data_IF_753825553209
#
_entry.id   IF_753825553209
#
_cell.length_a   1.000
_cell.length_b   1.000
_cell.length_c   1.000
_cell.angle_alpha   90.00
_cell.angle_beta   90.00
_cell.angle_gamma   90.00
#
_symmetry.space_group_name_H-M   'P 1'
#
loop_
_entity.id
_entity.type
_entity.pdbx_description
1 polymer ?
#
# COMPACT_ATOMS: atom_id res chain seq x y z
N UNK A 1 -0.35 -1.84 -11.70
CA UNK A 1 0.85 -1.45 -11.72
C UNK A 1 0.76 -2.57 -10.30
N UNK A 2 1.98 -3.21 -9.77
CA UNK A 2 1.98 -4.06 -8.62
C UNK A 2 1.36 -3.67 -7.41
N UNK A 3 0.22 -4.44 -6.99
CA UNK A 3 -0.01 -4.59 -5.91
C UNK A 3 0.37 -4.23 -4.63
N UNK A 4 1.89 -4.38 -4.66
CA UNK A 4 3.43 -4.23 -3.54
C UNK A 4 3.45 -3.04 -3.76
N UNK A 5 3.51 -2.17 -4.91
CA UNK A 5 3.73 -0.88 -5.22
C UNK A 5 2.68 0.01 -4.34
N UNK A 6 1.45 -0.36 -4.77
CA UNK A 6 0.16 0.02 -4.20
C UNK A 6 0.37 0.20 -2.88
N UNK A 7 0.39 -0.92 -1.71
CA UNK A 7 0.90 -1.63 -0.94
C UNK A 7 1.70 -0.21 0.00
N UNK A 8 3.00 -0.07 -0.57
CA UNK A 8 4.25 0.71 -0.12
C UNK A 8 3.98 1.97 -0.43
N UNK A 9 3.30 2.52 -1.23
CA UNK A 9 3.07 3.95 -1.35
C UNK A 9 1.58 4.32 -0.20
N UNK A 10 0.78 3.37 -0.51
CA UNK A 10 -0.49 3.44 0.97
C UNK A 10 0.00 3.30 2.09
N UNK A 11 1.22 2.81 2.62
CA UNK A 11 1.77 2.64 3.55
C UNK A 11 2.38 3.98 3.78
N UNK A 12 2.94 4.52 3.34
CA UNK A 12 4.29 5.55 3.11
C UNK A 12 3.71 6.64 3.25
N UNK A 13 2.00 6.91 2.64
CA UNK A 13 1.26 7.92 2.91
C UNK A 13 0.47 7.99 3.81
N UNK A 14 0.59 6.35 4.70
CA UNK A 14 -0.48 6.27 5.74
C UNK A 14 0.05 6.94 6.93
N UNK A 15 1.41 6.81 7.15
CA UNK A 15 2.30 7.32 8.40
C UNK A 15 2.30 8.72 8.40
N UNK A 16 1.65 9.50 7.24
CA UNK A 16 1.65 11.19 7.60
C UNK A 16 0.21 10.73 8.33
N UNK A 17 -0.36 10.21 8.90
CA UNK A 17 -2.04 10.21 9.39
C UNK A 17 -2.28 9.75 10.73
N UNK A 18 -2.60 10.60 11.89
CA UNK A 18 -2.86 9.50 13.44
C UNK A 18 -4.50 8.58 13.10
N UNK A 19 -4.98 8.96 12.49
CA UNK A 19 -6.64 8.04 12.32
C UNK A 19 -6.59 7.13 10.92
N UNK A 20 -6.64 5.98 11.51
CA UNK A 20 -7.10 4.58 10.55
C UNK A 20 -7.42 5.04 9.25
N UNK A 21 -8.52 5.54 9.64
CA UNK A 21 -9.70 5.93 8.38
C UNK A 21 -9.12 6.75 7.30
N UNK A 22 -8.78 7.80 8.13
CA UNK A 22 -7.85 8.42 7.33
C UNK A 22 -6.57 8.12 6.26
N UNK A 23 -5.71 7.57 6.76
CA UNK A 23 -5.14 6.80 6.12
C UNK A 23 -5.11 6.21 5.29
N UNK A 24 -6.35 5.23 5.36
CA UNK A 24 -7.17 4.30 4.41
C UNK A 24 -7.27 5.05 3.01
N UNK A 25 -7.80 6.54 3.15
CA UNK A 25 -8.75 7.15 2.32
C UNK A 25 -7.63 7.50 1.78
N UNK A 26 -6.45 7.82 1.76
CA UNK A 26 -5.88 8.33 1.77
C UNK A 26 -4.39 6.97 0.94
N UNK A 27 -4.53 6.53 0.94
CA UNK A 27 -4.32 5.17 0.78
C UNK A 27 -5.23 4.65 -0.90
N UNK A 28 -6.56 4.96 -0.69
CA UNK A 28 -7.19 4.28 -1.99
C UNK A 28 -6.78 5.77 -2.88
N UNK A 29 -6.87 6.97 -2.43
CA UNK A 29 -6.74 8.23 -3.37
C UNK A 29 -4.76 8.06 -4.04
N UNK A 30 -3.92 8.12 -3.22
CA UNK A 30 -2.33 7.36 -3.70
C UNK A 30 -2.71 6.15 -4.62
N UNK A 31 -3.51 5.14 -4.50
CA UNK A 31 -3.67 4.09 -5.53
C UNK A 31 -3.78 4.51 -6.76
N UNK A 32 -4.98 5.68 -6.38
CA UNK A 32 -5.75 5.66 -7.99
C UNK A 32 -4.81 7.41 -8.75
N UNK A 33 -3.74 7.63 -8.35
CA UNK A 33 -2.30 8.51 -8.86
C UNK A 33 -1.78 7.64 -9.02
N UNK A 34 -0.67 6.78 -8.22
CA UNK A 34 0.04 5.58 -9.43
C UNK A 34 -0.76 5.06 -10.29
N UNK A 35 -1.75 4.38 -10.23
CA UNK A 35 -2.29 3.96 -11.17
C UNK A 35 -2.30 4.94 -12.61
N UNK A 36 -2.04 6.01 -12.72
CA UNK A 36 -1.92 7.01 -13.75
C UNK A 36 -0.68 7.11 -14.42
N UNK A 37 0.27 6.65 -13.59
CA UNK A 37 1.52 6.47 -13.88
C UNK A 37 1.72 5.83 -14.57
N UNK A 38 2.50 5.72 -16.44
CA UNK A 38 2.98 4.83 -17.32
C UNK A 38 3.55 3.54 -16.07
N UNK A 39 3.33 2.20 -16.21
CA UNK A 39 4.25 1.15 -15.72
C UNK A 39 3.82 0.06 -16.30
N UNK A 40 4.52 -1.00 -15.70
CA UNK A 40 4.64 -2.48 -16.31
C UNK A 40 3.92 -3.54 -15.55
N UNK A 41 2.63 -3.95 -15.68
CA UNK A 41 2.21 -4.91 -14.63
C UNK A 41 3.32 -6.48 -14.80
N UNK A 42 3.41 -7.36 -13.54
CA UNK A 42 4.05 -8.76 -13.06
C UNK A 42 2.85 -9.92 -13.84
N UNK A 43 2.92 -10.87 -13.88
CA UNK A 43 2.08 -12.19 -13.38
C UNK A 43 1.80 -12.19 -12.30
N UNK A 44 0.39 -12.78 -12.41
CA UNK A 44 -0.33 -12.83 -11.22
C UNK A 44 0.19 -13.80 -10.27
N UNK A 45 1.09 -14.63 -10.66
CA UNK A 45 1.92 -15.91 -9.95
C UNK A 45 3.37 -15.04 -9.74
N UNK A 46 3.68 -14.05 -9.78
CA UNK A 46 4.62 -13.50 -9.04
C UNK A 46 4.31 -12.51 -8.26
N UNK A 47 2.88 -11.49 -8.50
CA UNK A 47 2.51 -10.30 -7.95
C UNK A 47 1.69 -10.86 -6.62
N UNK A 48 1.33 -11.63 -6.26
CA UNK A 48 0.02 -12.29 -5.30
C UNK A 48 1.49 -12.33 -4.31
N UNK A 49 2.12 -13.03 -4.65
CA UNK A 49 3.16 -13.82 -3.58
C UNK A 49 4.01 -12.43 -2.78
N UNK A 50 4.28 -11.37 -4.02
CA UNK A 50 4.81 -10.20 -3.37
C UNK A 50 4.12 -9.22 -3.07
N UNK A 51 3.12 -8.93 -3.05
CA UNK A 51 2.27 -8.30 -2.20
C UNK A 51 1.75 -8.70 -0.80
N UNK A 52 1.53 -9.93 -0.62
CA UNK A 52 0.55 -10.43 0.59
C UNK A 52 2.28 -10.35 1.16
N UNK A 53 3.44 -10.89 0.97
CA UNK A 53 4.93 -10.79 1.72
C UNK A 53 4.80 -9.35 1.97
N UNK A 54 3.99 -8.36 1.25
CA UNK A 54 4.28 -6.93 1.54
C UNK A 54 3.56 -6.55 2.97
N UNK A 55 2.34 -6.71 2.56
CA UNK A 55 1.31 -6.93 3.35
C UNK A 55 1.71 -6.83 4.89
N UNK A 56 1.91 -8.23 4.93
CA UNK A 56 2.91 -9.13 6.14
C UNK A 56 3.70 -8.82 6.62
N UNK A 57 4.66 -8.12 6.21
CA UNK A 57 5.84 -7.38 6.48
C UNK A 57 5.70 -5.83 6.96
N UNK A 58 4.80 -5.35 6.60
CA UNK A 58 3.97 -3.51 7.59
C UNK A 58 3.42 -4.40 8.41
N UNK A 59 2.42 -5.23 8.51
CA UNK A 59 1.53 -5.78 9.83
C UNK A 59 2.29 -6.15 10.59
N UNK A 60 3.84 -6.74 10.30
CA UNK A 60 4.34 -7.54 11.70
C UNK A 60 5.35 -6.39 11.94
N UNK A 61 5.84 -5.06 10.89
CA UNK A 61 6.73 -4.28 11.80
C UNK A 61 5.93 -3.01 12.28
N UNK A 62 4.70 -2.44 11.76
CA UNK A 62 3.63 -1.56 12.43
C UNK A 62 2.61 -2.07 13.16
N UNK A 63 2.45 -3.58 13.19
CA UNK A 63 0.85 -3.22 13.83
C UNK A 63 -0.04 -3.94 13.03
N UNK A 64 -1.41 -4.21 12.87
CA UNK A 64 -2.10 -4.23 12.16
C UNK A 64 -3.23 -3.43 12.72
N UNK A 65 -2.77 -2.45 14.04
CA UNK A 65 -4.09 -1.40 14.24
C UNK A 65 -3.35 0.24 13.53
N UNK A 66 -2.30 0.11 13.00
CA UNK A 66 -1.31 0.98 12.61
C UNK A 66 -1.81 2.01 11.47
N UNK A 67 -1.72 2.98 11.59
CA UNK A 67 -2.66 4.05 10.54
C UNK A 67 -1.27 3.41 9.05
N UNK A 68 -0.20 3.08 9.14
CA UNK A 68 0.54 3.05 7.92
C UNK A 68 0.20 2.07 7.39
N UNK A 69 -0.93 0.15 8.31
CA UNK A 69 -1.06 -0.16 7.73
C UNK A 69 -2.32 -0.67 7.37
N UNK A 70 -3.30 0.59 7.61
CA UNK A 70 -4.35 0.63 6.86
C UNK A 70 -4.26 1.67 5.63
N UNK A 71 -3.44 2.50 5.64
CA UNK A 71 -3.18 2.82 4.35
C UNK A 71 -2.51 1.97 3.11
N UNK A 72 -1.95 1.14 3.98
CA UNK A 72 -1.41 -0.28 2.75
C UNK A 72 -2.62 -0.57 2.46
N UNK A 73 -3.57 -1.15 3.11
CA UNK A 73 -4.78 -1.96 2.79
C UNK A 73 -5.74 -1.17 1.94
N UNK A 74 -5.44 0.32 2.32
CA UNK A 74 -6.32 1.40 1.25
C UNK A 74 -5.34 1.20 -0.08
N UNK A 75 -4.38 1.11 0.35
CA UNK A 75 -3.45 1.33 -1.17
C UNK A 75 -4.08 -0.04 -2.06
N UNK A 76 -4.37 -1.23 -1.31
CA UNK A 76 -4.45 -1.93 -2.36
C UNK A 76 -6.01 -2.38 -2.38
N UNK A 77 -7.02 -1.83 -1.59
CA UNK A 77 -8.00 -2.63 -1.91
C UNK A 77 -9.21 -2.30 -3.13
N UNK A 78 -8.83 -1.31 -3.56
CA UNK A 78 -9.30 -1.07 -5.05
C UNK A 78 -8.74 -1.91 -6.64
N UNK A 79 -7.73 -2.64 -6.34
CA UNK A 79 -7.38 -4.48 -6.75
C UNK A 79 -7.68 -5.27 -6.59
N UNK A 80 -8.23 -5.41 -5.56
CA UNK A 80 -9.36 -6.67 -5.26
C UNK A 80 -10.34 -6.61 -6.47
N UNK A 81 -10.94 -5.68 -6.62
CA UNK A 81 -11.84 -5.14 -7.76
C UNK A 81 -11.61 -5.86 -8.83
N UNK A 82 -10.32 -5.66 -9.14
CA UNK A 82 -9.59 -6.43 -10.22
C UNK A 82 -9.56 -8.05 -10.33
N UNK A 83 -8.91 -8.63 -9.17
CA UNK A 83 -9.00 -9.76 -8.99
C UNK A 83 -9.86 -10.61 -8.63
N UNK A 84 -11.48 -10.19 -8.56
CA UNK A 84 -12.36 -10.79 -8.06
C UNK A 84 -13.02 -10.90 -9.97
N UNK A 85 -12.32 -9.72 -10.52
CA UNK A 85 -12.58 -9.60 -12.14
C UNK A 85 -11.93 -10.84 -13.03
N UNK A 86 -10.76 -11.21 -12.50
CA UNK A 86 -9.95 -12.15 -12.99
C UNK A 86 -10.17 -13.40 -12.24
N UNK A 87 -11.19 -13.61 -11.18
CA UNK A 87 -11.57 -15.06 -10.68
C UNK A 87 -12.76 -15.47 -11.59
N UNK A 88 -13.34 -14.30 -12.34
CA UNK A 88 -14.77 -14.98 -13.01
C UNK A 88 -15.74 -14.28 -11.99
N UNK A 89 -15.49 -13.76 -10.60
CA UNK A 89 -16.42 -13.78 -9.64
C UNK A 89 -17.24 -12.58 -10.03
N UNK A 90 -16.44 -11.33 -10.20
CA UNK A 90 -17.17 -9.90 -10.80
C UNK A 90 -17.29 -10.14 -12.47
N UNK A 91 -18.08 -9.72 -13.05
CA UNK A 91 -18.02 -9.04 -14.94
C UNK A 91 -16.91 -8.20 -14.95
N UNK A 92 -16.36 -8.42 -15.33
CA UNK A 92 -15.35 -7.08 -16.09
C UNK A 92 -16.14 -5.41 -16.43
N UNK A 93 -17.57 -5.73 -16.64
CA UNK A 93 -18.72 -4.15 -16.84
C UNK A 93 -19.32 -3.98 -15.80
N UNK A 94 -19.31 -5.03 -14.33
CA UNK A 94 -19.77 -4.81 -13.33
C UNK A 94 -17.90 -3.62 -12.11
N UNK A 95 -16.92 -3.60 -12.75
CA UNK A 95 -16.00 -2.52 -12.29
C UNK A 95 -16.21 -1.19 -11.90
N UNK A 96 -16.26 -1.09 -10.91
CA UNK A 96 -16.91 0.78 -10.35
C UNK A 96 -15.50 1.61 -10.23
N UNK A 97 -14.13 0.92 -10.01
CA UNK A 97 -12.93 1.92 -9.91
C UNK A 97 -12.66 2.94 -10.62
N UNK A 98 -12.24 4.18 -10.98
CA UNK A 98 -12.29 5.07 -11.62
C UNK A 98 -11.04 4.50 -13.00
N UNK A 99 -10.30 3.70 -12.25
CA UNK A 99 -8.86 3.24 -13.41
C UNK A 99 -8.86 1.69 -13.59
N UNK A 100 -10.22 1.31 -13.29
CA UNK A 100 -10.66 -0.27 -13.87
C UNK A 100 -11.85 -0.04 -14.70
N UNK A 101 -12.23 0.92 -15.15
CA UNK A 101 -13.71 1.12 -15.96
C UNK A 101 -12.50 0.93 -17.47
N UNK A 102 -13.50 0.02 -18.30
CA UNK A 102 -13.26 -0.82 -19.60
C UNK A 102 -12.68 -0.31 -20.63
N UNK A 103 -11.96 1.30 -20.69
CA UNK A 103 -10.81 1.80 -21.62
C UNK A 103 -10.19 2.17 -20.91
N UNK A 104 -9.40 1.94 -19.81
CA UNK A 104 -8.63 2.32 -19.25
C UNK A 104 -7.84 3.50 -19.67
N UNK A 105 -9.13 4.29 -19.35
CA UNK A 105 -8.72 6.02 -20.00
C UNK A 105 -7.64 7.02 -18.73
N UNK A 106 -8.12 6.29 -17.64
CA UNK A 106 -7.16 7.20 -16.62
C UNK A 106 -5.97 6.22 -16.14
N UNK A 107 -6.28 4.75 -16.53
CA UNK A 107 -4.82 4.03 -16.33
C UNK A 107 -3.36 4.17 -17.10
N UNK A 108 -2.74 4.40 -16.45
CA UNK A 108 -1.05 4.39 -17.38
C UNK A 108 -0.86 3.50 -18.57
N UNK A 109 -0.23 4.63 -19.30
CA UNK A 109 -0.04 3.36 -20.26
C UNK A 109 1.06 2.43 -20.09
N UNK A 110 1.07 0.79 -21.03
CA UNK A 110 1.77 -0.08 -20.81
C UNK A 110 3.32 0.78 -20.90
N UNK A 111 4.22 0.61 -20.06
CA UNK A 111 5.60 0.75 -20.24
C UNK A 111 6.68 -0.83 -20.13
N UNK A 112 7.62 -0.57 -21.07
CA UNK A 112 8.27 -1.32 -20.55
C UNK A 112 9.58 -1.66 -19.42
N UNK A 113 9.22 0.02 -19.17
CA UNK A 113 10.22 0.46 -17.54
C UNK A 113 10.07 -0.24 -16.55
N UNK A 114 10.57 -0.89 -15.70
CA UNK A 114 10.34 -1.42 -14.53
C UNK A 114 11.29 -0.44 -12.97
N UNK A 115 12.20 0.19 -13.82
CA UNK A 115 13.04 0.99 -12.59
C UNK A 115 12.62 2.26 -11.97
N UNK A 116 11.15 2.82 -12.56
CA UNK A 116 10.72 3.72 -11.89
C UNK A 116 10.19 2.91 -10.51
N UNK A 117 9.01 1.47 -11.04
CA UNK A 117 8.32 1.48 -9.90
C UNK A 117 9.37 0.71 -9.00
N UNK A 118 10.55 0.20 -9.21
CA UNK A 118 11.44 -0.15 -8.36
C UNK A 118 11.98 1.45 -6.94
N UNK A 119 11.65 2.03 -7.87
CA UNK A 119 12.44 2.95 -6.96
C UNK A 119 11.56 3.86 -5.79
N UNK A 120 10.39 4.47 -6.84
CA UNK A 120 9.07 4.46 -5.90
C UNK A 120 8.81 3.14 -4.66
N UNK A 121 8.87 2.17 -4.81
CA UNK A 121 8.67 0.75 -4.10
C UNK A 121 10.03 1.14 -3.02
N UNK A 122 11.14 1.22 -3.18
CA UNK A 122 12.46 1.71 -2.31
C UNK A 122 12.11 2.86 -1.33
N UNK A 123 11.67 3.85 -1.88
CA UNK A 123 11.38 5.17 -1.71
C UNK A 123 10.17 5.29 -0.23
N UNK A 124 9.26 3.96 -0.56
CA UNK A 124 7.96 4.69 0.00
C UNK A 124 8.67 3.48 1.38
N UNK A 125 8.64 2.42 0.96
CA UNK A 125 9.44 1.35 1.76
C UNK A 125 10.12 2.16 2.91
N UNK A 126 11.34 3.27 2.51
CA UNK A 126 12.60 3.86 3.01
C UNK A 126 11.74 5.10 4.16
N UNK A 127 10.90 5.38 3.78
CA UNK A 127 9.91 6.42 4.58
C UNK A 127 9.00 5.63 5.27
N UNK A 128 8.53 4.18 5.19
CA UNK A 128 7.44 3.40 6.22
C UNK A 128 8.56 3.22 7.42
N UNK A 129 9.40 3.17 7.09
CA UNK A 129 10.58 2.24 8.03
C UNK A 129 11.46 3.40 8.71
N UNK A 130 11.34 4.96 8.18
CA UNK A 130 11.56 5.74 8.82
C UNK A 130 11.39 5.52 10.59
N UNK A 131 10.13 6.00 11.06
CA UNK A 131 10.08 6.03 12.52
C UNK A 131 10.90 5.31 13.12
N UNK A 132 11.13 3.86 12.71
CA UNK A 132 12.03 2.97 13.96
C UNK A 132 13.34 3.13 14.03
N UNK A 133 14.02 3.64 12.61
CA UNK A 133 15.59 3.90 12.56
C UNK A 133 15.55 5.08 13.53
N UNK A 134 14.68 6.04 13.84
CA UNK A 134 14.80 7.35 14.35
C UNK A 134 14.81 7.19 16.26
N UNK A 135 14.32 5.92 16.41
CA UNK A 135 13.92 5.83 17.77
C UNK A 135 12.83 5.88 18.51
N UNK A 136 11.58 6.60 17.82
CA UNK A 136 10.40 7.54 17.88
C UNK A 136 9.19 6.25 18.51
N UNK A 137 9.36 5.17 18.62
CA UNK A 137 8.75 3.98 19.63
C UNK A 137 7.94 4.55 20.36
N UNK A 138 6.45 4.75 20.19
CA UNK A 138 5.85 5.08 21.48
C UNK A 138 5.79 3.56 22.38
N UNK A 139 6.10 2.37 21.75
CA UNK A 139 6.58 1.34 22.30
C UNK A 139 7.79 1.01 23.01
N UNK A 140 8.56 1.48 22.39
CA UNK A 140 9.56 1.55 23.70
C UNK A 140 9.60 2.90 24.66
N UNK A 141 8.89 4.02 24.50
CA UNK A 141 8.69 4.74 25.46
C UNK A 141 7.28 4.23 26.77
N UNK A 142 6.99 3.61 26.35
CA UNK A 142 5.60 2.23 26.95
C UNK A 142 6.79 1.79 28.06
N UNK A 143 7.52 1.17 27.60
CA UNK A 143 8.10 0.09 28.01
C UNK A 143 9.60 0.81 29.53
N UNK A 144 9.56 2.03 28.73
CA UNK A 144 10.53 3.00 29.66
C UNK A 144 9.79 3.52 31.10
N UNK A 145 8.43 3.97 30.50
CA UNK A 145 7.82 4.47 31.62
C UNK A 145 7.46 3.18 32.68
N UNK A 146 7.37 1.88 32.00
CA UNK A 146 7.48 0.98 33.46
C UNK A 146 8.66 0.84 33.97
N UNK A 147 9.61 0.92 33.45
CA UNK A 147 11.25 0.40 33.97
C UNK A 147 11.41 1.85 34.96
N UNK A 148 10.95 3.21 35.24
CA UNK A 148 11.11 4.29 36.18
C UNK A 148 11.02 4.51 37.37
N UNK A 149 9.37 3.33 37.15
CA UNK A 149 8.57 3.92 38.82
C UNK A 149 8.16 4.89 39.43
N UNK A 150 8.26 6.20 38.07
CA UNK A 150 7.36 7.21 38.57
C UNK A 150 5.91 7.02 38.32
N UNK A 151 5.22 7.36 39.47
CA UNK A 151 4.62 7.04 39.88
C UNK A 151 3.63 8.22 41.05
#
# INVERSE_FOLDING_TARGET
MLGAVHASIGAAVGSFFKKKSAAFLAGVVSHAIADAVPHNDLSPAAEVPLLAATIVGIAAYHGVDSPVFWGALGGVMPDVEHGLALTGVLKPEKRIFPTHIADGKWHGRESSERWSQLIITGLSLAVTLRDRVNGNCECCSASKKLSTGEG
#
